data_IF_754149310439
#
_entry.id   IF_754149310439
#
_cell.length_a   1.000
_cell.length_b   1.000
_cell.length_c   1.000
_cell.angle_alpha   90.00
_cell.angle_beta   90.00
_cell.angle_gamma   90.00
#
_symmetry.space_group_name_H-M   'P 1'
#
loop_
_entity.id
_entity.type
_entity.pdbx_description
1 polymer ?
#
# COMPACT_ATOMS: atom_id res chain seq x y z
N UNK A 1 15.97 -12.26 -25.00
CA UNK A 1 15.26 -10.54 -24.71
C UNK A 1 14.05 -10.21 -24.66
N UNK A 2 14.14 -10.22 -26.35
CA UNK A 2 12.16 -9.69 -26.90
C UNK A 2 11.75 -10.86 -27.02
N UNK A 3 11.68 -11.86 -26.85
CA UNK A 3 10.72 -13.32 -26.71
C UNK A 3 10.15 -12.95 -24.73
N UNK A 4 10.57 -12.60 -24.16
CA UNK A 4 10.53 -12.61 -22.67
C UNK A 4 9.45 -11.54 -22.76
N UNK A 5 10.10 -10.36 -23.12
CA UNK A 5 8.90 -9.31 -23.24
C UNK A 5 7.69 -9.59 -24.10
N UNK A 6 7.40 -9.54 -25.16
CA UNK A 6 6.59 -10.45 -25.42
C UNK A 6 5.74 -10.83 -24.57
N UNK A 7 5.95 -12.17 -24.39
CA UNK A 7 4.94 -12.83 -23.17
C UNK A 7 4.74 -12.20 -21.88
N UNK A 8 5.56 -11.30 -21.24
CA UNK A 8 5.32 -10.75 -20.15
C UNK A 8 4.35 -9.53 -20.41
N UNK A 9 4.38 -9.11 -21.91
CA UNK A 9 2.94 -7.94 -22.27
C UNK A 9 2.06 -8.78 -22.52
N UNK A 10 1.78 -10.18 -23.23
CA UNK A 10 0.73 -10.47 -22.94
C UNK A 10 0.28 -11.00 -22.12
N UNK A 11 0.79 -11.11 -20.91
CA UNK A 11 0.43 -11.57 -19.65
C UNK A 11 -0.38 -10.67 -19.23
N UNK A 12 0.49 -9.13 -19.40
CA UNK A 12 -0.58 -8.53 -18.67
C UNK A 12 -1.56 -7.40 -19.35
N UNK A 13 -1.34 -7.80 -20.80
CA UNK A 13 -2.82 -7.01 -21.54
C UNK A 13 -3.40 -7.95 -20.97
N UNK A 14 -3.40 -9.36 -21.35
CA UNK A 14 -4.33 -10.21 -20.88
C UNK A 14 -5.54 -10.15 -19.53
N UNK A 15 -4.33 -9.99 -18.59
CA UNK A 15 -4.71 -9.36 -17.29
C UNK A 15 -5.33 -8.53 -16.93
N UNK A 16 -5.27 -7.19 -17.77
CA UNK A 16 -5.70 -6.19 -18.02
C UNK A 16 -7.19 -6.48 -18.22
N UNK A 17 -6.94 -6.67 -19.59
CA UNK A 17 -8.58 -7.15 -20.65
C UNK A 17 -9.31 -7.99 -19.57
N UNK A 18 -8.79 -9.08 -18.75
CA UNK A 18 -10.01 -9.68 -17.95
C UNK A 18 -10.47 -9.11 -16.67
N UNK A 19 -9.36 -8.19 -16.10
CA UNK A 19 -10.09 -7.67 -15.19
C UNK A 19 -10.95 -6.09 -15.45
N UNK A 20 -10.60 -5.72 -16.64
CA UNK A 20 -11.51 -4.78 -17.23
C UNK A 20 -12.87 -5.35 -17.29
N UNK A 21 -13.23 -6.66 -18.01
CA UNK A 21 -13.99 -7.27 -18.66
C UNK A 21 -14.99 -8.05 -16.63
N UNK A 22 -14.30 -8.51 -15.97
CA UNK A 22 -14.82 -8.67 -14.96
C UNK A 22 -15.54 -7.44 -13.85
N UNK A 23 -15.12 -6.00 -14.35
CA UNK A 23 -15.75 -4.94 -13.83
C UNK A 23 -14.82 -4.50 -12.74
N UNK A 24 -13.80 -4.95 -12.53
CA UNK A 24 -12.64 -4.44 -11.57
C UNK A 24 -12.49 -2.52 -11.62
N UNK A 25 -12.19 -2.48 -12.91
CA UNK A 25 -12.18 -1.04 -13.62
C UNK A 25 -13.69 -0.73 -14.19
N UNK A 26 -14.52 -0.76 -14.14
CA UNK A 26 -15.95 -0.96 -14.72
C UNK A 26 -16.90 0.18 -13.64
N UNK A 27 -18.00 0.36 -14.08
CA UNK A 27 -18.81 1.46 -13.26
C UNK A 27 -18.70 1.36 -11.84
N UNK A 28 -19.11 2.05 -10.90
CA UNK A 28 -19.24 1.88 -9.38
C UNK A 28 -20.02 0.44 -9.25
N UNK A 29 -21.41 0.55 -10.01
CA UNK A 29 -22.05 -0.25 -10.08
C UNK A 29 -22.02 -1.88 -10.40
N UNK A 30 -21.26 -1.78 -11.71
CA UNK A 30 -20.38 -3.24 -11.76
C UNK A 30 -19.70 -3.83 -11.03
N UNK A 31 -18.68 -3.01 -10.28
CA UNK A 31 -17.78 -3.16 -8.86
C UNK A 31 -18.34 -3.81 -7.80
N UNK A 32 -19.55 -3.07 -7.56
CA UNK A 32 -20.85 -3.13 -6.16
C UNK A 32 -21.06 -5.01 -6.75
N UNK A 33 -21.68 -5.11 -7.74
CA UNK A 33 -22.35 -6.50 -8.23
C UNK A 33 -21.05 -7.43 -8.39
N UNK A 34 -19.82 -6.87 -8.80
CA UNK A 34 -18.43 -8.05 -8.68
C UNK A 34 -18.02 -8.43 -7.19
N UNK A 35 -18.28 -7.53 -5.89
CA UNK A 35 -17.85 -7.42 -4.66
C UNK A 35 -18.90 -7.97 -3.86
N UNK A 36 -19.97 -7.98 -4.09
CA UNK A 36 -21.10 -8.69 -3.85
C UNK A 36 -21.25 -10.45 -3.77
N UNK A 37 -20.88 -10.33 -5.57
CA UNK A 37 -20.94 -11.75 -5.49
C UNK A 37 -20.08 -12.63 -5.00
N UNK A 38 -18.24 -11.96 -4.69
CA UNK A 38 -17.20 -12.34 -3.82
C UNK A 38 -17.20 -12.96 -2.70
N UNK A 39 -17.98 -11.54 -2.33
CA UNK A 39 -18.85 -11.61 -0.74
C UNK A 39 -19.50 -12.96 -0.46
N UNK A 40 -20.30 -12.94 -1.45
CA UNK A 40 -21.30 -14.28 -1.04
C UNK A 40 -20.56 -15.78 -1.08
N UNK A 41 -19.98 -15.55 -2.41
CA UNK A 41 -18.70 -17.36 -2.29
C UNK A 41 -18.01 -17.45 -1.45
N UNK A 42 -17.50 -16.37 -0.67
CA UNK A 42 -16.59 -16.52 0.45
C UNK A 42 -17.20 -16.54 1.82
N UNK A 43 -18.31 -16.09 2.26
CA UNK A 43 -19.08 -16.22 2.76
C UNK A 43 -19.36 -17.72 3.57
N UNK A 44 -19.52 -18.70 3.26
CA UNK A 44 -19.34 -20.01 3.98
C UNK A 44 -18.28 -20.32 4.68
N UNK A 45 -16.52 -19.85 4.04
CA UNK A 45 -15.48 -19.92 4.34
C UNK A 45 -15.33 -18.83 5.43
N UNK A 46 -15.49 -17.42 5.47
CA UNK A 46 -15.45 -16.48 6.47
C UNK A 46 -16.36 -16.50 7.48
N UNK A 47 -17.31 -17.38 7.57
CA UNK A 47 -17.98 -17.46 8.53
C UNK A 47 -16.94 -18.61 10.17
N UNK A 48 -16.21 -19.53 9.53
CA UNK A 48 -15.42 -20.25 10.43
C UNK A 48 -14.28 -18.87 10.70
N UNK A 49 -13.85 -18.22 10.54
CA UNK A 49 -12.57 -17.27 10.80
C UNK A 49 -13.37 -16.18 11.62
N UNK A 50 -15.14 -15.87 10.97
CA UNK A 50 -15.59 -14.84 11.90
C UNK A 50 -15.63 -15.65 13.67
N UNK A 51 -15.67 -16.53 13.96
CA UNK A 51 -15.45 -17.26 15.27
C UNK A 51 -14.44 -17.25 16.24
N UNK A 52 -13.51 -16.72 15.28
CA UNK A 52 -11.70 -16.59 15.77
C UNK A 52 -11.42 -15.34 15.82
N UNK A 53 -12.36 -14.67 15.35
CA UNK A 53 -11.79 -12.46 14.99
C UNK A 53 -12.94 -12.50 14.80
N UNK A 54 -13.66 -11.34 15.89
CA UNK A 54 -14.60 -10.59 15.84
C UNK A 54 -14.45 -9.38 14.84
N UNK A 55 -14.51 -9.52 13.54
CA UNK A 55 -14.33 -8.87 12.15
C UNK A 55 -15.87 -9.14 11.95
N UNK A 56 -16.55 -7.58 11.12
CA UNK A 56 -17.18 -7.70 9.79
C UNK A 56 -17.07 -7.85 8.61
N UNK A 57 -17.54 -8.13 7.65
CA UNK A 57 -16.71 -7.60 6.22
C UNK A 57 -17.78 -6.64 5.97
N UNK A 58 -16.55 -5.28 5.88
CA UNK A 58 -17.42 -4.03 5.66
C UNK A 58 -18.48 -3.74 4.24
N UNK A 59 -19.15 -3.10 3.93
CA UNK A 59 -20.01 -2.75 3.10
C UNK A 59 -19.04 -2.38 2.19
N UNK A 60 -19.04 -2.06 1.16
CA UNK A 60 -18.54 -1.53 0.24
C UNK A 60 -19.07 0.31 0.16
N UNK A 61 -18.38 1.08 0.92
CA UNK A 61 -18.84 2.51 1.13
C UNK A 61 -19.27 2.99 -0.29
N UNK A 62 -20.57 3.90 -0.09
CA UNK A 62 -20.90 4.83 -1.09
C UNK A 62 -19.93 5.20 -2.41
N UNK A 63 -19.96 5.49 -3.64
CA UNK A 63 -19.25 5.73 -4.42
C UNK A 63 -18.29 7.18 -3.96
N UNK A 64 -19.45 7.96 -3.27
CA UNK A 64 -18.99 9.37 -3.18
C UNK A 64 -18.24 8.99 -1.90
N UNK A 65 -18.14 8.34 -0.86
CA UNK A 65 -17.21 8.35 0.09
C UNK A 65 -15.41 7.56 -0.22
N UNK A 66 -15.61 6.91 -0.85
CA UNK A 66 -14.42 6.38 -1.63
C UNK A 66 -13.62 6.90 -2.58
N UNK A 67 -14.47 8.34 -3.56
CA UNK A 67 -13.96 9.04 -4.02
C UNK A 67 -13.68 10.24 -3.12
N UNK A 68 -13.98 10.20 -1.66
CA UNK A 68 -13.53 11.45 -0.68
C UNK A 68 -11.98 10.81 -0.49
N UNK A 69 -12.26 9.92 0.03
CA UNK A 69 -11.08 8.81 0.63
C UNK A 69 -10.24 8.60 -0.60
N UNK A 70 -10.02 8.32 -1.01
CA UNK A 70 -9.03 8.45 -2.81
C UNK A 70 -8.37 10.08 -2.63
N UNK A 71 -9.42 10.65 -2.91
CA UNK A 71 -8.93 11.91 -2.90
C UNK A 71 -8.10 12.74 -2.16
N UNK A 72 -8.08 12.23 -0.72
CA UNK A 72 -7.90 12.50 0.75
C UNK A 72 -6.49 12.21 1.16
N UNK A 73 -6.38 10.92 1.17
CA UNK A 73 -5.02 10.32 0.74
C UNK A 73 -4.09 10.61 0.09
N UNK A 74 -4.89 11.11 -1.35
CA UNK A 74 -3.78 11.18 -2.76
C UNK A 74 -2.80 12.77 -2.14
N UNK A 75 -3.91 13.37 -1.63
CA UNK A 75 -3.41 15.10 -1.26
C UNK A 75 -2.52 15.01 -0.31
N UNK A 76 -3.17 14.17 0.67
CA UNK A 76 -2.28 14.17 1.87
C UNK A 76 -1.01 13.55 1.36
N UNK A 77 -0.89 12.84 0.93
CA UNK A 77 0.19 11.40 0.61
C UNK A 77 1.40 12.68 -0.31
N UNK A 78 1.05 13.60 -1.40
CA UNK A 78 1.42 14.34 -1.95
C UNK A 78 2.11 15.25 -1.14
N UNK A 79 1.00 16.11 -0.37
CA UNK A 79 1.45 17.37 0.64
C UNK A 79 2.77 16.58 1.54
N UNK A 80 2.78 15.05 1.78
CA UNK A 80 3.75 14.66 2.68
C UNK A 80 5.07 14.32 2.39
N UNK A 81 4.72 14.19 0.52
CA UNK A 81 6.04 13.58 0.39
C UNK A 81 7.21 15.35 -0.26
N UNK A 82 6.01 16.06 -0.19
CA UNK A 82 6.82 17.40 -0.51
C UNK A 82 7.43 17.87 1.02
N UNK A 83 6.41 17.92 2.13
CA UNK A 83 7.16 18.23 3.33
C UNK A 83 8.10 17.36 3.50
N UNK A 84 8.60 15.73 3.35
CA UNK A 84 9.33 15.01 3.58
C UNK A 84 10.44 15.90 2.63
N UNK A 85 10.58 16.09 1.30
CA UNK A 85 11.83 16.44 0.33
C UNK A 85 12.05 18.04 0.99
N UNK A 86 11.70 18.68 1.63
CA UNK A 86 11.80 20.27 2.51
C UNK A 86 12.58 19.80 3.47
N UNK A 87 11.95 18.71 4.32
CA UNK A 87 13.11 17.98 5.96
C UNK A 87 14.04 17.17 5.35
N UNK A 88 14.53 17.12 4.34
CA UNK A 88 15.79 16.03 3.78
C UNK A 88 16.90 16.66 4.32
N UNK A 89 17.33 17.63 4.55
CA UNK A 89 18.47 18.54 4.79
C UNK A 89 18.96 18.51 6.05
N UNK A 90 17.12 18.27 6.99
CA UNK A 90 17.30 18.28 8.38
C UNK A 90 17.66 16.64 8.94
N UNK A 91 16.76 15.61 7.75
CA UNK A 91 17.49 14.18 8.36
C UNK A 91 18.29 13.74 8.02
N UNK A 92 18.98 14.66 6.71
CA UNK A 92 20.60 14.07 6.32
C UNK A 92 21.85 14.93 7.35
N UNK A 93 21.46 16.15 8.16
CA UNK A 93 22.22 16.59 8.95
C UNK A 93 22.27 15.80 10.15
N UNK A 94 20.43 15.35 10.69
CA UNK A 94 20.67 14.55 11.74
C UNK A 94 21.31 13.15 11.76
N UNK A 95 21.79 12.21 10.42
CA UNK A 95 22.16 11.51 10.18
C UNK A 95 23.40 11.39 10.56
N UNK A 96 24.13 12.49 9.61
CA UNK A 96 25.53 12.87 9.64
C UNK A 96 26.02 12.85 11.13
N UNK A 97 24.92 13.41 11.79
CA UNK A 97 25.57 14.27 13.48
C UNK A 97 25.76 12.48 14.22
N UNK A 98 24.91 11.65 13.68
CA UNK A 98 24.57 10.48 14.56
C UNK A 98 25.41 9.67 14.38
N UNK A 99 25.98 9.28 12.83
CA UNK A 99 27.23 9.07 12.30
C UNK A 99 28.37 8.89 12.72
N UNK A 100 28.79 10.98 13.02
CA UNK A 100 29.85 11.28 13.72
C UNK A 100 29.88 10.94 14.84
N UNK A 101 29.30 10.94 15.95
CA UNK A 101 28.98 10.31 17.47
C UNK A 101 29.20 9.57 17.56
N UNK A 102 29.01 8.40 16.57
CA UNK A 102 29.19 6.84 16.54
C UNK A 102 31.10 6.98 16.60
N UNK A 103 30.87 6.88 15.52
CA UNK A 103 32.73 7.33 14.90
C UNK A 103 33.57 7.55 15.78
N UNK A 104 33.35 8.77 16.86
CA UNK A 104 34.08 9.37 17.76
C UNK A 104 34.09 8.11 19.26
N UNK A 105 32.61 7.78 19.53
CA UNK A 105 32.75 6.80 20.43
C UNK A 105 33.36 5.90 19.93
N UNK A 106 33.28 5.34 18.80
CA UNK A 106 34.25 4.33 18.28
C UNK A 106 35.85 4.07 18.41
N UNK A 107 36.25 5.56 18.85
CA UNK A 107 37.58 6.02 18.45
C UNK A 107 37.88 6.41 20.11
N UNK A 108 37.38 6.54 20.65
CA UNK A 108 37.58 6.52 21.83
C UNK A 108 37.58 4.67 22.23
N UNK A 109 38.39 3.97 22.65
CA UNK A 109 38.79 2.75 23.25
C UNK A 109 38.11 2.90 24.61
N UNK A 110 38.00 1.47 25.07
CA UNK A 110 36.84 1.69 26.50
C UNK A 110 37.49 2.27 27.48
N UNK A 111 36.81 2.96 27.75
CA UNK A 111 37.64 3.67 29.53
C UNK A 111 37.62 2.08 30.48
N UNK A 112 38.79 2.42 30.49
CA UNK A 112 39.93 0.86 31.66
C UNK A 112 38.59 0.99 32.56
N UNK A 113 37.40 -0.04 33.37
CA UNK A 113 36.56 -0.31 34.27
C UNK A 113 38.04 -0.87 35.11
N UNK A 114 38.22 0.42 36.15
CA UNK A 114 38.98 0.52 37.26
C UNK A 114 37.94 0.08 38.52
#
# INVERSE_FOLDING_TARGET
MVVGFVVRSGLLIGTIYYTKKAGVWGNPNETEILYNNIKNELRPHIQNIEKQMPFEIPALPQSGELCFVAKHYYNEGIKKSFNFIEMLPCYTGQMLKKAKDKFEEFAESPKSTN
#
